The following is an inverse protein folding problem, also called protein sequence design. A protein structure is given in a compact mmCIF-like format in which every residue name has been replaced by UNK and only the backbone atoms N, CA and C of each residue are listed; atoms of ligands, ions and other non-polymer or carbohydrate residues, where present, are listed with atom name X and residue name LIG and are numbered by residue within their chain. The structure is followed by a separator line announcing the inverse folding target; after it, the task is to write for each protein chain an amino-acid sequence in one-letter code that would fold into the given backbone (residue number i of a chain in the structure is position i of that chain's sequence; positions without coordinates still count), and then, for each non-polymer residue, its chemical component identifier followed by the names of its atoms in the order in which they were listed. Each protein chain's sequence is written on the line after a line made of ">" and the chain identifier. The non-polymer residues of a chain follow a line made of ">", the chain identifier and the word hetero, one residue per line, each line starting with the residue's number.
data_IF_856192387980
#
_entry.id   IF_856192387980
#
_cell.length_a   1.000
_cell.length_b   1.000
_cell.length_c   1.000
_cell.angle_alpha   90.00
_cell.angle_beta   90.00
_cell.angle_gamma   90.00
#
_symmetry.space_group_name_H-M   'P 1'
#
loop_
_entity.id
_entity.type
_entity.pdbx_description
1 polymer ?
#
# COMPACT_ATOMS: atom_id res chain seq x y z
N UNK A 1 -6.61 5.82 15.34
CA UNK A 1 -7.45 4.04 15.52
C UNK A 1 -8.14 4.27 13.75
N UNK A 2 -9.21 5.12 13.27
CA UNK A 2 -9.29 4.53 11.79
C UNK A 2 -8.49 4.78 11.07
N UNK A 3 -7.98 5.30 11.00
CA UNK A 3 -6.10 5.04 9.91
C UNK A 3 -5.47 3.19 9.97
N UNK A 4 -5.03 2.93 11.26
CA UNK A 4 -4.75 1.57 11.84
C UNK A 4 -6.14 0.34 10.98
N UNK A 5 -6.97 0.57 11.71
CA UNK A 5 -8.37 -0.19 10.55
C UNK A 5 -8.06 -0.36 9.28
N UNK A 6 -8.06 0.50 8.70
CA UNK A 6 -8.96 0.83 7.76
C UNK A 6 -7.08 0.14 6.73
N UNK A 7 -5.66 0.60 7.21
CA UNK A 7 -4.86 0.05 6.78
C UNK A 7 -4.58 -1.27 6.65
N UNK A 8 -5.53 -1.48 8.18
CA UNK A 8 -4.53 -3.06 8.47
C UNK A 8 -5.02 -4.55 7.58
N UNK A 9 -6.15 -4.09 7.35
CA UNK A 9 -7.01 -5.34 6.49
C UNK A 9 -6.55 -5.49 5.02
N UNK A 10 -6.32 -4.09 4.44
CA UNK A 10 -6.26 -4.75 2.97
C UNK A 10 -4.70 -5.03 2.80
N UNK A 11 -4.09 -5.44 3.95
CA UNK A 11 -2.16 -5.56 4.34
C UNK A 11 -2.41 -6.93 4.54
N UNK A 12 -3.12 -7.33 5.54
CA UNK A 12 -3.44 -8.78 5.87
C UNK A 12 -3.87 -9.61 4.86
N UNK A 13 -5.04 -9.71 4.16
CA UNK A 13 -5.67 -10.14 3.06
C UNK A 13 -4.64 -10.19 2.00
N UNK A 14 -3.82 -9.31 1.47
CA UNK A 14 -3.15 -9.31 0.07
C UNK A 14 -1.98 -10.20 0.67
N UNK A 15 -1.79 -10.02 1.96
CA UNK A 15 0.08 -11.26 2.54
C UNK A 15 -1.22 -12.20 2.58
N UNK A 16 -2.11 -12.62 2.87
CA UNK A 16 -2.67 -13.93 2.64
C UNK A 16 -3.26 -14.71 1.24
N UNK A 17 -3.87 -13.89 0.31
CA UNK A 17 -3.20 -13.93 -0.83
C UNK A 17 -2.37 -14.21 -1.42
N UNK A 18 -1.39 -13.80 -1.67
CA UNK A 18 0.35 -13.62 -1.77
C UNK A 18 0.63 -15.00 -1.35
N UNK A 19 0.41 -15.69 -0.04
CA UNK A 19 1.02 -16.76 0.16
C UNK A 19 0.17 -18.29 -0.50
N UNK A 20 -1.14 -17.87 -0.82
CA UNK A 20 -1.53 -18.71 -1.12
C UNK A 20 -1.52 -18.75 -2.91
N UNK A 21 -1.28 -17.91 -3.22
CA UNK A 21 -0.85 -18.10 -5.00
C UNK A 21 0.73 -18.27 -5.54
N UNK A 22 1.13 -19.04 -4.56
CA UNK A 22 2.78 -19.77 -4.44
C UNK A 22 1.91 -21.53 -5.12
N UNK A 23 2.69 -21.80 -6.40
CA UNK A 23 2.01 -23.31 -6.86
C UNK A 23 2.85 -24.07 -6.12
N UNK A 24 2.10 -25.05 -5.42
CA UNK A 24 2.81 -26.24 -5.16
C UNK A 24 3.33 -27.07 -5.84
N UNK A 25 3.29 -27.20 -7.18
CA UNK A 25 4.43 -27.94 -7.85
C UNK A 25 5.69 -27.20 -7.80
N UNK A 26 5.86 -26.06 -7.89
CA UNK A 26 7.55 -24.95 -7.71
C UNK A 26 7.88 -25.37 -6.09
N UNK A 27 7.42 -25.89 -5.06
CA UNK A 27 7.86 -26.10 -3.50
C UNK A 27 7.69 -27.77 -3.40
N UNK A 28 7.21 -28.32 -4.22
CA UNK A 28 7.26 -30.11 -4.34
C UNK A 28 8.75 -30.43 -5.12
N UNK A 29 8.85 -29.84 -6.46
CA UNK A 29 10.23 -30.14 -7.10
C UNK A 29 11.22 -29.06 -5.97
N UNK A 30 11.36 -28.20 -5.73
CA UNK A 30 12.72 -28.01 -5.04
C UNK A 30 12.41 -28.32 -3.68
N UNK A 31 11.59 -29.30 -3.19
CA UNK A 31 11.73 -30.70 -1.87
C UNK A 31 11.99 -31.50 -2.85
N UNK A 32 12.15 -32.20 -3.71
CA UNK A 32 12.81 -33.10 -4.64
C UNK A 32 14.21 -32.92 -4.52
N UNK A 33 14.16 -31.77 -4.58
CA UNK A 33 15.71 -31.61 -5.32
C UNK A 33 16.43 -31.03 -3.93
N UNK A 34 16.18 -31.32 -2.81
CA UNK A 34 16.53 -31.28 -1.79
C UNK A 34 16.97 -30.31 -0.67
N UNK A 35 15.44 -29.01 -0.85
CA UNK A 35 15.67 -27.73 -0.49
C UNK A 35 15.29 -28.04 0.70
N UNK A 36 16.30 -27.29 1.59
CA UNK A 36 15.38 -27.41 3.19
C UNK A 36 14.22 -26.52 3.59
N UNK A 37 13.07 -26.83 4.40
CA UNK A 37 12.10 -25.70 4.62
C UNK A 37 12.27 -24.19 4.31
N UNK A 38 13.00 -24.08 5.15
CA UNK A 38 14.55 -22.56 5.41
C UNK A 38 14.38 -21.79 4.32
N UNK A 39 14.85 -22.83 3.45
CA UNK A 39 15.26 -22.33 1.66
C UNK A 39 14.07 -22.46 0.96
N UNK A 40 12.95 -23.06 0.93
CA UNK A 40 11.97 -22.67 0.24
C UNK A 40 11.05 -22.04 0.55
N UNK A 41 11.30 -21.56 1.95
CA UNK A 41 10.21 -20.17 2.34
C UNK A 41 10.63 -18.89 2.07
N UNK A 42 12.28 -18.74 2.10
CA UNK A 42 13.01 -17.42 1.79
C UNK A 42 13.17 -17.09 0.01
N UNK A 43 13.40 -18.34 -0.58
CA UNK A 43 13.75 -17.98 -2.03
C UNK A 43 12.44 -18.29 -2.99
N UNK A 44 11.22 -19.03 -2.26
CA UNK A 44 10.52 -19.51 -3.08
C UNK A 44 9.17 -18.54 -2.63
N UNK A 45 8.65 -18.97 -1.72
CA UNK A 45 7.64 -18.78 -0.57
C UNK A 45 7.05 -17.08 -0.76
N UNK A 46 8.19 -16.20 -0.35
CA UNK A 46 8.25 -14.57 0.02
C UNK A 46 8.83 -14.18 -1.02
N UNK A 47 9.39 -14.78 -2.12
CA UNK A 47 9.98 -13.61 -3.13
C UNK A 47 8.53 -13.92 -4.57
N UNK A 48 7.45 -14.57 -4.02
CA UNK A 48 6.48 -14.82 -4.55
C UNK A 48 5.17 -14.18 -3.96
N UNK A 49 5.09 -13.93 -3.13
CA UNK A 49 3.83 -13.24 -2.20
C UNK A 49 4.21 -12.35 -1.91
N UNK A 50 5.66 -11.37 -2.07
CA UNK A 50 6.21 -10.06 -1.85
C UNK A 50 5.34 -9.15 -2.81
N UNK A 51 5.11 -9.39 -3.92
CA UNK A 51 4.29 -8.76 -5.03
C UNK A 51 2.52 -8.06 -4.53
N UNK A 52 2.29 -9.41 -3.77
CA UNK A 52 0.92 -9.36 -3.57
C UNK A 52 0.93 -8.47 -2.27
N UNK A 53 1.65 -8.53 -1.26
CA UNK A 53 2.33 -7.49 -0.45
C UNK A 53 1.98 -6.32 -0.29
N UNK A 54 3.01 -6.01 -1.35
CA UNK A 54 2.99 -4.27 -1.94
C UNK A 54 1.94 -4.19 -2.37
N UNK A 55 0.81 -4.64 -3.22
CA UNK A 55 -0.20 -4.11 -3.68
C UNK A 55 -1.32 -4.16 -2.58
N UNK A 56 -1.18 -5.48 -1.77
CA UNK A 56 -2.05 -4.59 -0.19
C UNK A 56 -1.73 -2.95 0.39
N UNK A 57 -0.56 -2.90 -0.01
CA UNK A 57 0.41 -1.70 1.18
C UNK A 57 -0.03 -0.55 0.13
N UNK A 58 0.54 -0.55 -0.82
CA UNK A 58 -0.76 0.75 -2.12
C UNK A 58 -1.59 1.30 -1.89
N UNK A 59 -2.62 -0.24 -1.74
CA UNK A 59 -4.22 -0.12 -0.98
C UNK A 59 -4.37 0.73 0.24
N UNK A 60 -3.92 0.22 0.86
CA UNK A 60 -3.87 0.30 2.41
C UNK A 60 -3.39 1.52 3.21
N UNK A 61 -2.47 2.33 2.49
CA UNK A 61 -1.82 3.79 2.22
C UNK A 61 -3.11 4.80 1.62
N UNK A 62 -3.27 4.60 0.98
CA UNK A 62 -4.75 5.21 0.15
C UNK A 62 -5.45 5.36 1.36
N UNK A 63 -5.96 4.29 1.99
CA UNK A 63 -7.33 4.36 3.07
C UNK A 63 -7.05 4.54 4.35
N UNK A 64 -5.86 5.03 4.63
CA UNK A 64 -5.01 4.76 6.13
C UNK A 64 -5.39 6.42 6.32
N UNK A 65 -4.31 7.14 4.96
CA UNK A 65 -4.81 8.91 4.54
C UNK A 65 -6.17 9.17 4.81
N UNK A 66 -7.75 8.40 4.05
CA UNK A 66 -8.48 9.24 4.31
C UNK A 66 -9.07 8.17 5.94
N UNK A 67 -8.80 7.68 6.48
CA UNK A 67 -8.70 7.17 7.73
C UNK A 67 -8.34 8.33 9.07
N UNK A 68 -7.23 8.91 8.67
CA UNK A 68 -6.37 10.04 9.18
C UNK A 68 -6.86 10.98 9.10
N UNK A 69 -7.36 11.66 8.08
CA UNK A 69 -8.20 12.91 8.05
C UNK A 69 -9.73 12.37 8.86
N UNK A 70 -10.55 11.54 8.42
CA UNK A 70 -11.86 11.48 9.34
C UNK A 70 -11.27 11.24 10.39
N UNK A 71 -9.99 10.84 11.17
CA UNK A 71 -10.16 10.85 12.09
C UNK A 71 -9.75 11.65 12.87
N UNK A 72 -8.92 12.68 12.37
CA UNK A 72 -8.77 14.09 12.44
C UNK A 72 -10.10 15.51 12.97
N UNK A 73 -10.83 14.95 11.81
CA UNK A 73 -12.74 15.39 12.07
C UNK A 73 -13.13 14.95 13.09
N UNK A 74 -12.81 14.20 14.24
CA UNK A 74 -13.83 13.73 15.00
C UNK A 74 -13.36 13.91 16.24
N UNK A 75 -12.10 14.28 16.52
CA UNK A 75 -11.53 14.72 18.12
C UNK A 75 -10.29 15.18 18.06
N UNK A 76 -9.56 15.85 16.75
CA UNK A 76 -8.56 16.80 16.92
C UNK A 76 -8.94 17.79 16.96
N UNK A 77 -7.71 18.72 17.63
CA UNK A 77 -7.73 20.51 17.56
C UNK A 77 -6.52 20.75 16.35
N UNK A 78 -5.76 20.20 15.73
CA UNK A 78 -4.65 20.06 15.05
C UNK A 78 -4.86 19.40 13.91
N UNK A 79 -4.19 19.48 12.76
CA UNK A 79 -3.90 18.70 11.41
C UNK A 79 -4.63 19.24 10.56
N UNK A 80 -4.35 18.91 8.93
CA UNK A 80 -4.69 19.15 7.97
C UNK A 80 -6.49 18.77 7.78
N UNK A 81 -7.21 17.76 8.58
CA UNK A 81 -8.34 17.56 8.55
C UNK A 81 -9.58 18.57 9.19
N UNK A 82 -8.90 18.97 10.31
CA UNK A 82 -9.25 20.09 10.93
C UNK A 82 -9.10 21.49 10.57
N UNK A 83 -8.21 21.90 9.44
CA UNK A 83 -8.42 23.38 9.12
C UNK A 83 -9.28 22.97 8.24
N UNK A 84 -9.50 21.83 7.41
CA UNK A 84 -10.34 21.36 6.74
C UNK A 84 -11.81 22.03 6.94
N UNK A 85 -12.25 21.27 8.14
CA UNK A 85 -13.26 21.14 8.60
C UNK A 85 -13.92 23.06 9.14
N UNK A 86 -12.51 23.67 9.89
CA UNK A 86 -12.70 25.17 10.19
C UNK A 86 -13.04 26.16 9.02
N UNK A 87 -12.48 25.42 8.12
CA UNK A 87 -12.57 26.34 6.89
C UNK A 87 -13.74 26.61 6.68
N UNK A 88 -14.58 24.91 5.93
CA UNK A 88 -16.21 24.70 5.98
C UNK A 88 -17.17 25.23 6.60
N UNK A 89 -16.55 25.30 8.37
CA UNK A 89 -18.00 26.18 9.14
C UNK A 89 -17.52 27.77 8.51
N UNK A 90 -16.88 28.37 8.39
CA UNK A 90 -16.41 29.78 8.03
C UNK A 90 -16.57 30.28 6.40
N UNK A 91 -16.96 28.43 5.64
CA UNK A 91 -16.97 28.61 3.91
C UNK A 91 -16.12 29.45 3.31
N UNK A 92 -15.01 29.64 4.32
CA UNK A 92 -13.41 30.12 3.65
C UNK A 92 -13.08 28.90 2.55
N UNK A 93 -13.47 29.14 1.57
CA UNK A 93 -13.13 28.35 0.19
C UNK A 93 -11.32 28.52 -0.60
N UNK A 94 -11.04 29.48 -0.20
CA UNK A 94 -9.48 29.76 -0.19
C UNK A 94 -8.54 28.78 0.41
N UNK A 95 -9.30 28.66 1.59
CA UNK A 95 -8.27 27.67 2.91
C UNK A 95 -8.67 26.37 2.21
N UNK A 96 -9.92 26.37 2.17
CA UNK A 96 -10.78 24.61 1.34
C UNK A 96 -9.63 23.94 0.72
N UNK A 97 -9.52 24.60 -0.50
CA UNK A 97 -9.03 24.47 -1.54
C UNK A 97 -7.44 23.97 -1.15
N UNK A 98 -6.92 25.28 -0.62
CA UNK A 98 -5.47 25.00 0.11
C UNK A 98 -5.12 24.12 0.89
N UNK A 99 -6.39 23.65 1.68
CA UNK A 99 -6.09 22.09 1.97
C UNK A 99 -6.12 20.81 1.07
N UNK A 100 -7.14 21.12 0.83
CA UNK A 100 -7.20 20.09 -0.20
C UNK A 100 -6.21 19.53 -1.21
N UNK A 101 -5.65 20.69 -1.13
CA UNK A 101 -4.24 20.52 -2.72
C UNK A 101 -2.99 19.78 -1.94
N UNK A 102 -2.97 19.99 -0.31
CA UNK A 102 -1.98 19.71 0.58
C UNK A 102 -2.18 18.15 0.66
N UNK A 103 -3.78 17.84 1.06
CA UNK A 103 -4.01 16.88 1.38
C UNK A 103 -3.65 16.08 0.17
N UNK A 104 -3.96 16.14 -1.00
CA UNK A 104 -3.68 15.36 -2.44
C UNK A 104 -2.25 15.08 -2.71
N UNK A 105 -1.22 16.38 -2.30
CA UNK A 105 0.06 16.16 -1.70
C UNK A 105 0.41 14.95 -1.13
N UNK A 106 0.07 15.17 -0.37
CA UNK A 106 0.53 14.10 0.95
C UNK A 106 0.37 12.92 0.55
N UNK A 107 -0.94 12.46 -0.20
CA UNK A 107 -1.72 11.03 -0.38
C UNK A 107 -0.93 10.45 -1.33
N UNK A 108 -0.38 10.99 -2.57
CA UNK A 108 0.39 11.17 -3.77
C UNK A 108 1.66 10.80 -3.43
N UNK A 109 2.34 11.77 -2.62
CA UNK A 109 3.23 11.55 -1.35
C UNK A 109 3.83 9.93 -1.36
N UNK A 110 3.06 9.59 -0.36
CA UNK A 110 2.99 8.61 0.38
C UNK A 110 2.57 7.24 -0.65
N UNK A 111 1.69 7.43 -1.13
CA UNK A 111 1.88 6.20 -2.32
C UNK A 111 3.14 5.81 -3.37
N UNK A 112 3.74 7.54 -3.65
CA UNK A 112 4.65 6.95 -4.05
C UNK A 112 6.52 6.57 -3.45
N UNK A 113 6.36 7.01 -2.17
CA UNK A 113 6.94 6.49 -1.55
C UNK A 113 7.42 4.95 -1.12
N UNK A 114 6.19 4.13 -1.36
CA UNK A 114 5.61 3.04 -1.17
C UNK A 114 6.32 2.40 -2.40
N UNK A 115 5.47 3.21 -3.40
CA UNK A 115 6.17 2.40 -4.67
C UNK A 115 7.70 2.40 -4.94
N UNK A 116 8.50 3.06 -4.91
CA UNK A 116 9.46 3.63 -4.67
C UNK A 116 10.37 2.35 -3.70
N UNK A 117 10.08 2.47 -2.60
CA UNK A 117 10.56 0.96 -1.70
C UNK A 117 9.99 -0.50 -2.67
N UNK A 118 9.19 -0.65 -3.07
CA UNK A 118 8.75 -1.90 -4.40
C UNK A 118 9.55 -1.78 -5.24
N UNK A 119 10.24 -0.70 -5.85
CA UNK A 119 10.74 -0.53 -7.08
C UNK A 119 12.33 -1.54 -6.56
N UNK A 120 12.43 -0.65 -5.25
CA UNK A 120 14.01 -0.90 -4.55
C UNK A 120 14.16 -2.32 -4.49
N UNK A 121 13.02 -2.77 -3.19
CA UNK A 121 12.97 -4.18 -3.09
C UNK A 121 12.62 -5.70 -4.06
N UNK A 122 11.88 -5.14 -4.61
CA UNK A 122 11.50 -6.25 -5.93
C UNK A 122 12.46 -5.81 -7.62
N UNK A 123 13.83 -5.37 -7.37
CA UNK A 123 14.17 -5.42 -8.92
C UNK A 123 14.08 -6.53 -10.04
N UNK A 124 13.67 -7.63 -9.46
CA UNK A 124 13.31 -8.76 -10.04
C UNK A 124 11.79 -9.00 -10.86
N UNK A 125 10.56 -8.03 -9.77
CA UNK A 125 9.71 -7.59 -10.41
C UNK A 125 9.32 -6.60 -11.42
N UNK A 126 10.05 -6.63 -12.50
CA UNK A 126 9.53 -5.60 -12.97
C UNK A 126 7.94 -5.41 -13.95
N UNK A 127 7.31 -4.84 -12.97
CA UNK A 127 5.50 -4.35 -12.98
C UNK A 127 5.77 -3.23 -14.10
N UNK A 128 6.80 -3.07 -14.74
CA UNK A 128 7.12 -2.34 -15.97
C UNK A 128 7.01 -2.90 -16.96
N UNK A 129 6.68 -4.31 -17.46
CA UNK A 129 6.12 -5.00 -18.54
C UNK A 129 4.96 -4.75 -19.55
N UNK A 130 4.01 -4.50 -19.00
CA UNK A 130 2.51 -4.30 -19.26
C UNK A 130 2.71 -2.91 -20.15
N UNK A 131 2.75 -2.31 -19.51
CA UNK A 131 3.29 -0.25 -20.21
C UNK A 131 3.49 -0.32 -21.47
N UNK A 132 4.80 -0.74 -21.41
CA UNK A 132 5.30 -0.56 -22.88
C UNK A 132 4.91 -1.69 -24.15
N UNK A 133 3.89 -2.59 -23.84
CA UNK A 133 3.31 -3.73 -24.60
C UNK A 133 2.06 -2.87 -25.03
N UNK A 134 1.24 -1.36 -24.77
CA UNK A 134 0.36 -1.12 -24.65
C UNK A 134 0.45 -0.15 -25.90
N UNK A 135 1.89 0.54 -25.78
CA UNK A 135 1.87 1.88 -26.63
C UNK A 135 3.26 1.46 -27.61
N UNK A 136 2.84 -0.29 -28.01
CA UNK A 136 3.63 -0.34 -29.13
C UNK A 136 2.89 -0.96 -30.15
#
# INVERSE_FOLDING_TARGET
>A
IAAFLLGFFPVVVATVQGFKSVEADVIDLARSMGANPLKVFLKFRLPTALPSIFSGLKVSVTLAVVGAVVGEFVGSNSGIGYVLQKANGTFDLPLMFAALVILSMVGVLLFLVIELIERWLMPWHASQRIDVQLAA
#
